data_IF_862319660951
#
_entry.id   IF_862319660951
#
_cell.length_a   1.000
_cell.length_b   1.000
_cell.length_c   1.000
_cell.angle_alpha   90.00
_cell.angle_beta   90.00
_cell.angle_gamma   90.00
#
_symmetry.space_group_name_H-M   'P 1'
#
loop_
_entity.id
_entity.type
_entity.pdbx_description
1 polymer ?
#
# COMPACT_ATOMS: atom_id res chain seq x y z
N UNK A 1 2.33 -17.89 28.51
CA UNK A 1 0.97 -18.12 27.98
C UNK A 1 0.46 -17.01 27.08
N UNK A 2 -0.71 -16.51 27.92
CA UNK A 2 -1.27 -15.69 28.21
C UNK A 2 -1.22 -14.63 28.00
N UNK A 3 -0.02 -13.81 28.25
CA UNK A 3 0.56 -12.70 28.05
C UNK A 3 1.17 -12.54 26.57
N UNK A 4 2.15 -13.64 26.14
CA UNK A 4 2.15 -14.08 24.90
C UNK A 4 1.64 -13.76 23.84
N UNK A 5 0.76 -14.62 23.94
CA UNK A 5 -0.57 -14.82 22.58
C UNK A 5 -1.43 -13.14 22.60
N UNK A 6 -1.62 -12.33 23.92
CA UNK A 6 -1.98 -11.25 23.82
C UNK A 6 -0.90 -10.12 22.74
N UNK A 7 0.75 -10.63 22.93
CA UNK A 7 1.35 -9.76 22.39
C UNK A 7 0.88 -9.93 20.78
N UNK A 8 1.04 -11.76 20.65
CA UNK A 8 1.04 -12.05 19.07
C UNK A 8 -0.20 -11.21 18.31
N UNK A 9 -1.51 -11.47 19.24
CA UNK A 9 -2.50 -11.13 18.35
C UNK A 9 -2.86 -9.65 18.32
N UNK A 10 -2.02 -8.67 19.38
CA UNK A 10 -1.93 -7.56 18.70
C UNK A 10 -0.86 -6.89 17.47
N UNK A 11 0.00 -7.93 17.43
CA UNK A 11 0.88 -8.21 16.03
C UNK A 11 0.27 -8.10 15.10
N UNK A 12 -0.35 -9.49 15.28
CA UNK A 12 -1.34 -9.96 13.91
C UNK A 12 -2.20 -8.80 13.51
N UNK A 13 -3.14 -8.13 14.25
CA UNK A 13 -3.87 -6.86 14.12
C UNK A 13 -3.25 -6.00 13.64
N UNK A 14 -2.23 -5.65 14.01
CA UNK A 14 -1.20 -4.46 13.06
C UNK A 14 -0.68 -5.17 11.70
N UNK A 15 -0.39 -6.43 11.85
CA UNK A 15 -0.30 -6.57 10.31
C UNK A 15 -1.01 -6.84 9.76
N UNK A 16 -2.58 -7.23 9.58
CA UNK A 16 -3.76 -7.12 9.07
C UNK A 16 -4.02 -5.41 8.37
N UNK A 17 -3.97 -4.51 9.61
CA UNK A 17 -4.20 -3.29 8.94
C UNK A 17 -3.27 -2.87 8.56
N UNK A 18 -1.79 -3.34 8.12
CA UNK A 18 -1.50 -3.13 7.44
C UNK A 18 -1.39 -3.59 5.81
N UNK A 19 -1.87 -4.62 5.98
CA UNK A 19 -2.60 -5.48 4.75
C UNK A 19 -3.59 -4.82 4.00
N UNK A 20 -4.44 -4.21 4.78
CA UNK A 20 -5.88 -3.59 4.46
C UNK A 20 -5.30 -2.31 3.49
N UNK A 21 -4.25 -1.69 4.50
CA UNK A 21 -4.34 -0.23 3.42
C UNK A 21 -3.36 -0.53 2.00
N UNK A 22 -2.21 -1.16 2.01
CA UNK A 22 -2.01 -2.05 1.06
C UNK A 22 -3.16 -2.16 -0.19
N UNK A 23 -3.91 -3.48 -0.04
CA UNK A 23 -5.06 -3.46 -0.73
C UNK A 23 -5.84 -2.34 -1.52
N UNK A 24 -5.88 -1.44 -0.57
CA UNK A 24 -6.93 -0.20 -0.92
C UNK A 24 -5.88 0.68 -2.09
N UNK A 25 -4.87 0.51 -1.43
CA UNK A 25 -3.84 1.38 -2.22
C UNK A 25 -3.76 0.76 -3.68
N UNK A 26 -3.66 -0.40 -3.84
CA UNK A 26 -3.39 -1.27 -5.03
C UNK A 26 -5.17 -1.12 -5.98
N UNK A 27 -5.89 -1.50 -4.69
CA UNK A 27 -7.44 -0.74 -5.75
C UNK A 27 -7.45 0.45 -6.50
N UNK A 28 -7.09 1.75 -5.37
CA UNK A 28 -7.03 3.23 -6.12
C UNK A 28 -5.60 2.72 -7.50
N UNK A 29 -4.60 2.67 -7.33
CA UNK A 29 -3.60 2.40 -8.71
C UNK A 29 -4.12 1.57 -9.81
N UNK A 30 -5.33 0.58 -9.64
CA UNK A 30 -5.91 -0.28 -10.96
C UNK A 30 -7.02 0.26 -11.42
N UNK A 31 -7.52 1.62 -10.74
CA UNK A 31 -8.28 2.39 -11.34
C UNK A 31 -7.63 3.47 -12.34
N UNK A 32 -6.46 3.35 -12.51
CA UNK A 32 -5.31 3.98 -13.83
C UNK A 32 -4.87 3.06 -14.90
N UNK A 33 -5.79 1.34 -14.51
CA UNK A 33 -5.36 0.30 -15.65
C UNK A 33 -6.78 -0.11 -16.17
N UNK A 34 -6.78 -0.15 -17.64
CA UNK A 34 -7.64 -0.41 -18.37
C UNK A 34 -8.09 -1.77 -18.54
N UNK A 35 -9.44 -1.81 -18.91
CA UNK A 35 -9.38 -3.66 -19.11
C UNK A 35 -8.39 -4.69 -20.17
N UNK A 36 -7.47 -4.27 -20.74
CA UNK A 36 -6.56 -4.88 -21.24
C UNK A 36 -5.12 -4.56 -20.68
N UNK A 37 -4.94 -4.57 -19.05
CA UNK A 37 -4.18 -4.01 -18.09
C UNK A 37 -3.23 -2.97 -18.84
N UNK A 38 -3.43 -2.04 -19.83
CA UNK A 38 -2.54 -0.91 -19.80
C UNK A 38 -2.78 -0.07 -19.23
N UNK A 39 -2.17 0.94 -18.42
CA UNK A 39 -1.80 1.86 -17.38
C UNK A 39 -1.74 3.48 -18.35
N UNK A 40 -2.97 4.16 -17.84
CA UNK A 40 -2.65 5.58 -18.00
C UNK A 40 -1.77 6.33 -17.49
N UNK A 41 -0.58 6.66 -18.18
CA UNK A 41 0.27 7.13 -17.29
C UNK A 41 -0.15 8.53 -17.36
N UNK A 42 -0.89 8.97 -18.11
CA UNK A 42 -1.12 10.48 -17.84
C UNK A 42 -2.09 11.06 -16.50
N UNK A 43 -2.92 9.98 -16.60
CA UNK A 43 -4.10 9.67 -15.54
C UNK A 43 -3.35 9.44 -14.30
N UNK A 44 -2.37 8.68 -14.07
CA UNK A 44 -1.43 8.29 -12.72
C UNK A 44 -0.64 9.40 -12.07
N UNK A 45 -0.12 10.14 -13.60
CA UNK A 45 0.94 11.15 -13.21
C UNK A 45 0.43 12.53 -13.10
N UNK A 46 -1.03 12.78 -12.80
CA UNK A 46 -1.56 13.60 -12.35
C UNK A 46 -2.36 13.69 -11.12
N UNK A 47 -2.20 12.72 -11.06
CA UNK A 47 -2.99 11.95 -9.24
C UNK A 47 -2.36 12.45 -8.52
N UNK A 48 -1.75 13.26 -7.94
CA UNK A 48 -1.21 13.54 -7.14
C UNK A 48 -1.20 13.08 -5.44
N UNK A 49 -2.35 12.52 -5.29
CA UNK A 49 -2.76 11.74 -3.90
C UNK A 49 -2.02 10.53 -3.61
N UNK A 50 -2.25 9.94 -5.00
CA UNK A 50 -2.20 8.47 -4.81
C UNK A 50 -0.72 8.33 -4.88
N UNK A 51 0.25 9.03 -6.03
CA UNK A 51 1.45 9.11 -5.63
C UNK A 51 2.00 9.41 -4.55
N UNK A 52 1.49 10.66 -3.72
CA UNK A 52 1.89 10.72 -2.42
C UNK A 52 1.91 9.32 -1.37
N UNK A 53 0.20 8.98 -1.29
CA UNK A 53 0.10 8.03 -0.56
C UNK A 53 0.95 6.40 -0.61
N UNK A 54 1.37 6.60 -1.93
CA UNK A 54 2.58 5.04 -2.62
C UNK A 54 3.95 5.71 -2.15
N UNK A 55 4.40 6.80 -2.17
CA UNK A 55 5.77 7.22 -1.77
C UNK A 55 5.78 7.08 0.07
N UNK A 56 4.56 7.28 0.88
CA UNK A 56 5.01 7.45 1.81
C UNK A 56 4.62 5.95 2.04
N UNK A 57 4.23 4.99 2.02
CA UNK A 57 4.17 3.71 2.15
C UNK A 57 5.60 3.29 1.92
N UNK A 58 6.12 3.30 0.52
CA UNK A 58 7.72 2.94 0.70
C UNK A 58 8.49 3.48 1.55
N UNK A 59 8.51 4.40 2.07
CA UNK A 59 9.39 5.21 3.41
C UNK A 59 9.20 4.25 4.52
N UNK A 60 7.69 4.14 5.06
CA UNK A 60 7.97 3.32 6.04
C UNK A 60 8.33 1.69 6.22
N UNK A 61 8.25 1.24 4.80
CA UNK A 61 9.05 -0.07 4.59
C UNK A 61 10.55 -0.36 4.93
N UNK A 62 11.34 0.89 4.73
CA UNK A 62 12.67 0.76 4.38
C UNK A 62 13.13 0.53 2.62
N UNK A 63 11.91 1.47 1.86
CA UNK A 63 12.48 0.99 0.38
C UNK A 63 13.17 1.34 0.00
N UNK A 64 13.35 0.29 -1.46
CA UNK A 64 14.50 0.48 -2.11
C UNK A 64 14.79 1.87 -2.88
N UNK A 65 15.76 2.82 -2.69
CA UNK A 65 15.74 3.72 -3.28
C UNK A 65 16.31 3.50 -4.68
N UNK A 66 15.71 3.71 -5.81
CA UNK A 66 15.66 4.32 -7.45
C UNK A 66 16.35 5.34 -7.59
N UNK A 67 17.75 5.16 -7.86
CA UNK A 67 18.96 6.35 -8.15
C UNK A 67 18.60 6.71 -9.87
#
# INVERSE_FOLDING_TARGET
IIEQLKKDNEALKSDVEAFRVKANLLDELLTHVNENAYIDFNGFRDDEELRYKLKNIKQNEGGVTFE
#
